data_IF_641576528079
#
_entry.id   IF_641576528079
#
_cell.length_a   1.000
_cell.length_b   1.000
_cell.length_c   1.000
_cell.angle_alpha   90.00
_cell.angle_beta   90.00
_cell.angle_gamma   90.00
#
_symmetry.space_group_name_H-M   'P 1'
#
loop_
_entity.id
_entity.type
_entity.pdbx_description
1 polymer ?
#
# COMPACT_ATOMS: atom_id res chain seq x y z
N UNK A 1 -16.00 -9.90 13.55
CA UNK A 1 -14.53 -10.08 13.19
C UNK A 1 -14.35 -9.30 11.90
N UNK A 2 -13.90 -7.85 11.71
CA UNK A 2 -13.49 -7.46 9.99
C UNK A 2 -12.25 -7.95 9.72
N UNK A 3 -12.02 -9.15 8.76
CA UNK A 3 -11.03 -8.90 8.76
C UNK A 3 -9.87 -8.01 7.93
N UNK A 4 -8.85 -8.25 8.35
CA UNK A 4 -7.47 -7.07 8.12
C UNK A 4 -7.40 -7.27 6.32
N UNK A 5 -6.30 -6.05 6.11
CA UNK A 5 -6.10 -6.02 4.47
C UNK A 5 -5.18 -7.38 4.47
N UNK A 6 -4.46 -7.38 5.04
CA UNK A 6 -3.58 -9.09 5.15
C UNK A 6 -4.45 -9.91 4.56
N UNK A 7 -5.45 -10.41 5.31
CA UNK A 7 -6.41 -11.56 5.04
C UNK A 7 -7.05 -11.41 3.86
N UNK A 8 -7.57 -10.50 3.73
CA UNK A 8 -8.59 -10.10 2.30
C UNK A 8 -7.53 -10.34 1.29
N UNK A 9 -6.11 -9.90 0.95
CA UNK A 9 -5.28 -10.00 -0.38
C UNK A 9 -4.84 -11.28 -0.32
N UNK A 10 -4.66 -12.48 0.58
CA UNK A 10 -4.00 -13.84 0.82
C UNK A 10 -5.83 -14.20 0.13
N UNK A 11 -7.14 -14.24 0.58
CA UNK A 11 -8.26 -14.54 0.02
C UNK A 11 -8.67 -14.29 -0.89
N UNK A 12 -8.18 -13.37 -1.97
CA UNK A 12 -8.89 -12.86 -3.13
C UNK A 12 -8.17 -13.49 -4.40
N UNK A 13 -9.11 -13.70 -4.77
CA UNK A 13 -9.08 -14.78 -6.05
C UNK A 13 -8.72 -13.95 -7.64
N UNK A 14 -9.37 -12.82 -7.53
CA UNK A 14 -9.34 -11.38 -8.40
C UNK A 14 -7.90 -10.73 -8.76
N UNK A 15 -6.99 -10.70 -9.75
CA UNK A 15 -6.02 -10.34 -9.73
C UNK A 15 -5.88 -8.66 -9.90
N UNK A 16 -5.78 -7.79 -9.52
CA UNK A 16 -5.57 -6.50 -9.10
C UNK A 16 -3.97 -5.65 -9.36
N UNK A 17 -3.82 -4.84 -9.70
CA UNK A 17 -2.58 -3.71 -9.56
C UNK A 17 -3.10 -2.54 -9.83
N UNK A 18 -2.10 -1.86 -8.20
CA UNK A 18 -2.29 -0.86 -7.80
C UNK A 18 -1.28 -0.18 -7.13
N UNK A 19 -0.92 0.91 -7.32
CA UNK A 19 -0.24 1.60 -6.30
C UNK A 19 -1.19 3.13 -5.00
N UNK A 20 -0.64 2.50 -3.88
CA UNK A 20 -1.74 3.73 -3.04
C UNK A 20 -1.16 4.02 -2.33
N UNK A 21 -0.93 5.31 -2.22
CA UNK A 21 0.18 6.20 -1.28
C UNK A 21 -1.01 6.76 0.15
N UNK A 22 -0.31 6.13 1.30
CA UNK A 22 -0.78 6.78 2.20
C UNK A 22 -0.34 7.73 3.39
N UNK A 23 -1.00 8.51 4.30
CA UNK A 23 -0.52 9.24 4.96
C UNK A 23 -0.66 8.76 6.61
N UNK A 24 0.11 8.43 7.23
CA UNK A 24 0.59 7.94 8.22
C UNK A 24 1.43 8.23 9.38
N UNK A 25 1.64 8.52 10.75
CA UNK A 25 2.24 8.72 11.51
C UNK A 25 3.60 7.53 12.31
N UNK A 26 4.43 7.52 12.31
CA UNK A 26 5.12 6.84 12.58
C UNK A 26 5.20 5.03 13.29
N UNK A 27 3.65 4.50 13.48
CA UNK A 27 3.37 3.28 14.06
C UNK A 27 2.94 2.12 12.59
N UNK A 28 3.54 2.17 11.91
CA UNK A 28 2.74 1.22 10.61
C UNK A 28 4.30 0.93 10.33
N UNK A 29 4.18 -1.17 10.53
CA UNK A 29 5.41 -1.85 10.29
C UNK A 29 4.93 -2.27 9.08
N UNK A 30 6.31 -1.95 8.29
CA UNK A 30 5.98 -2.47 6.54
C UNK A 30 6.05 -3.66 6.24
N UNK A 31 6.07 -4.19 5.45
CA UNK A 31 5.17 -5.99 5.45
C UNK A 31 5.48 -6.33 3.72
N UNK A 32 5.76 -7.31 3.33
CA UNK A 32 5.53 -8.17 2.47
C UNK A 32 4.76 -9.61 2.08
N UNK A 33 3.68 -9.52 1.44
CA UNK A 33 2.64 -11.00 1.48
C UNK A 33 3.11 -11.03 0.27
N UNK A 34 2.61 -12.58 -0.20
CA UNK A 34 2.44 -13.26 -1.69
C UNK A 34 0.67 -13.84 -1.55
N UNK A 35 0.52 -13.74 -2.47
CA UNK A 35 -0.89 -14.63 -2.77
C UNK A 35 -0.33 -15.01 -3.83
N UNK A 36 -0.27 -16.74 -3.30
CA UNK A 36 0.27 -17.91 -4.54
C UNK A 36 -0.75 -18.06 -5.10
N UNK A 37 -2.12 -18.09 -5.16
CA UNK A 37 -3.19 -17.87 -5.94
C UNK A 37 -3.24 -17.62 -7.21
N UNK A 38 -3.22 -16.16 -7.05
CA UNK A 38 -3.46 -15.08 -8.28
C UNK A 38 -1.92 -14.54 -8.72
N UNK A 39 -1.20 -15.28 -7.96
CA UNK A 39 0.48 -14.63 -8.17
C UNK A 39 0.91 -13.45 -8.62
N UNK A 40 0.33 -12.95 -7.13
CA UNK A 40 0.56 -11.28 -7.07
C UNK A 40 1.23 -11.06 -5.77
N UNK A 41 1.78 -9.80 -5.45
CA UNK A 41 2.53 -9.20 -4.04
C UNK A 41 1.77 -7.95 -3.52
N UNK A 42 1.90 -8.00 -2.33
CA UNK A 42 1.11 -6.98 -2.12
C UNK A 42 2.10 -6.29 -1.23
N UNK A 43 2.56 -5.46 -0.76
CA UNK A 43 3.94 -4.90 -0.24
C UNK A 43 3.41 -3.21 0.26
N UNK A 44 3.65 -3.35 1.65
CA UNK A 44 3.76 -1.63 2.42
C UNK A 44 4.90 -1.69 2.75
N UNK A 45 5.57 -0.48 2.06
CA UNK A 45 6.91 0.16 2.20
C UNK A 45 6.71 2.18 2.71
N UNK A 46 7.55 2.49 3.60
CA UNK A 46 7.95 3.52 3.46
C UNK A 46 8.48 4.26 2.67
N UNK A 47 7.91 5.19 2.01
CA UNK A 47 8.66 6.35 1.26
C UNK A 47 9.54 7.31 1.86
N UNK A 48 8.59 7.93 2.57
CA UNK A 48 9.33 8.95 3.71
C UNK A 48 8.96 9.53 4.91
N UNK A 49 9.18 10.58 5.36
CA UNK A 49 8.83 10.08 7.07
C UNK A 49 7.58 10.08 7.04
N UNK A 50 6.77 10.24 6.72
CA UNK A 50 4.81 10.45 6.58
C UNK A 50 4.62 9.66 6.00
N UNK A 51 4.96 9.42 4.23
CA UNK A 51 4.11 9.09 3.55
C UNK A 51 4.46 7.33 3.38
N UNK A 52 3.64 6.44 2.93
CA UNK A 52 3.73 5.14 2.81
C UNK A 52 3.02 4.38 1.31
N UNK A 53 3.55 3.27 0.65
CA UNK A 53 3.36 3.26 -0.44
C UNK A 53 2.68 1.48 0.04
N UNK A 54 1.42 1.51 -0.60
CA UNK A 54 1.25 -0.11 -0.69
C UNK A 54 0.55 -0.36 -2.06
N UNK A 55 1.35 -1.53 -2.23
CA UNK A 55 1.77 -1.49 -3.83
C UNK A 55 1.47 -3.47 -3.84
N UNK A 56 0.47 -3.71 -5.05
CA UNK A 56 -0.19 -4.21 -5.42
C UNK A 56 0.27 -5.03 -6.91
N UNK A 57 1.02 -6.06 -6.97
CA UNK A 57 1.28 -6.61 -8.52
C UNK A 57 1.75 -7.90 -8.57
N UNK A 58 1.52 -7.99 -9.95
CA UNK A 58 1.84 -9.58 -10.19
C UNK A 58 3.28 -9.74 -9.92
N UNK A 59 3.91 -10.97 -9.62
CA UNK A 59 5.03 -11.06 -9.35
C UNK A 59 6.07 -11.53 -10.52
N UNK A 60 5.40 -11.68 -11.68
CA UNK A 60 6.08 -11.96 -12.79
C UNK A 60 5.75 -10.30 -13.32
N UNK A 61 6.91 -9.55 -13.45
CA UNK A 61 6.08 -7.61 -13.91
C UNK A 61 7.59 -7.22 -14.57
N UNK A 62 7.24 -5.82 -15.70
CA UNK A 62 8.56 -5.42 -15.96
C UNK A 62 8.45 -4.09 -14.98
N UNK A 63 9.84 -4.40 -14.31
CA UNK A 63 10.24 -3.66 -13.81
C UNK A 63 10.68 -2.25 -13.89
N UNK A 64 11.26 -2.66 -15.16
CA UNK A 64 11.13 -0.75 -15.93
C UNK A 64 10.21 0.09 -15.81
N UNK A 65 9.33 -0.54 -16.70
CA UNK A 65 7.68 0.16 -16.49
C UNK A 65 7.16 0.33 -15.29
N UNK A 66 7.35 -0.49 -14.18
CA UNK A 66 7.50 -0.22 -12.68
C UNK A 66 7.88 0.77 -12.07
N UNK A 67 9.08 1.28 -12.30
CA UNK A 67 10.21 2.12 -11.75
C UNK A 67 9.87 3.17 -12.46
N UNK A 68 9.76 3.41 -14.05
CA UNK A 68 8.51 4.27 -14.49
C UNK A 68 7.34 4.73 -14.10
N UNK A 69 6.37 4.41 -13.60
CA UNK A 69 5.36 4.88 -13.18
C UNK A 69 5.80 5.55 -11.98
N UNK A 70 6.56 4.46 -10.74
CA UNK A 70 6.57 5.32 -9.48
C UNK A 70 7.32 6.40 -9.89
N UNK A 71 8.45 6.35 -10.92
CA UNK A 71 8.71 8.07 -10.79
C UNK A 71 7.47 8.78 -11.17
N UNK A 72 6.94 8.63 -12.42
CA UNK A 72 5.80 9.90 -12.93
C UNK A 72 5.26 9.84 -11.84
N UNK A 73 4.66 9.28 -10.86
CA UNK A 73 3.09 9.83 -9.88
C UNK A 73 3.74 10.30 -8.21
N UNK A 74 5.07 9.76 -8.17
CA UNK A 74 5.77 10.25 -6.74
C UNK A 74 5.76 11.54 -7.00
N UNK A 75 6.36 12.56 -7.79
CA UNK A 75 6.25 13.99 -8.12
C UNK A 75 4.48 14.68 -7.93
N UNK A 76 3.85 13.82 -7.97
CA UNK A 76 2.61 14.61 -8.56
C UNK A 76 1.45 14.51 -7.36
N UNK A 77 1.78 13.45 -6.78
CA UNK A 77 1.52 12.59 -5.46
C UNK A 77 1.84 13.57 -3.56
N UNK A 78 3.61 14.23 -4.14
CA UNK A 78 3.76 15.28 -3.25
C UNK A 78 3.24 16.42 -3.11
N UNK A 79 2.72 16.50 -4.61
CA UNK A 79 2.02 17.80 -4.31
C UNK A 79 0.55 17.90 -4.15
N UNK A 80 0.15 16.59 -4.34
CA UNK A 80 -1.31 16.79 -3.99
C UNK A 80 -1.38 16.47 -2.89
N UNK A 81 -0.15 15.60 -1.87
CA UNK A 81 -0.08 15.29 -0.47
C UNK A 81 0.00 16.50 0.59
N UNK A 82 0.74 17.67 0.05
CA UNK A 82 0.47 19.37 0.19
C UNK A 82 -0.45 19.93 0.48
N UNK A 83 -1.70 19.19 -0.38
CA UNK A 83 -3.08 20.15 -0.55
C UNK A 83 -4.08 19.34 0.14
N UNK A 84 -3.85 17.92 0.31
CA UNK A 84 -4.66 17.34 0.77
C UNK A 84 -4.59 16.81 2.19
N UNK A 85 -3.16 17.72 2.82
CA UNK A 85 -3.35 18.02 4.24
C UNK A 85 -4.52 19.03 4.71
N UNK A 86 -5.24 19.61 4.02
CA UNK A 86 -6.26 20.26 4.08
C UNK A 86 -8.04 19.34 3.86
N UNK A 87 -8.11 18.50 3.33
CA UNK A 87 -8.94 18.19 2.59
C UNK A 87 -9.69 16.68 3.54
N UNK A 88 -11.08 17.05 3.66
CA UNK A 88 -11.54 16.18 4.98
C UNK A 88 -11.83 14.53 4.43
N UNK A 89 -11.40 14.17 3.31
CA UNK A 89 -11.94 12.92 2.65
C UNK A 89 -10.81 11.67 3.07
N UNK A 90 -10.82 10.84 4.48
CA UNK A 90 -9.61 10.47 4.96
C UNK A 90 -10.41 9.01 4.78
N UNK A 91 -9.77 8.19 4.00
CA UNK A 91 -10.10 6.54 4.17
C UNK A 91 -9.18 5.84 5.10
N UNK A 92 -9.68 4.89 5.51
CA UNK A 92 -9.55 4.54 6.85
C UNK A 92 -8.76 2.82 6.65
N UNK A 93 -7.73 2.55 6.24
CA UNK A 93 -7.08 1.21 6.21
C UNK A 93 -6.77 0.49 7.66
N UNK A 94 -7.54 -0.79 7.73
CA UNK A 94 -7.03 -1.36 9.19
C UNK A 94 -6.24 -2.88 8.59
N UNK A 95 -4.99 -2.61 9.20
CA UNK A 95 -3.61 -3.54 8.55
C UNK A 95 -3.82 -4.73 9.16
N UNK A 96 -4.85 -4.82 10.44
CA UNK A 96 -5.12 -5.72 11.57
C UNK A 96 -3.79 -5.86 12.70
N UNK A 97 -2.72 -5.51 12.27
CA UNK A 97 -1.74 -5.48 13.60
C UNK A 97 -1.75 -5.03 14.92
N UNK A 98 -3.02 -4.67 15.29
CA UNK A 98 -3.42 -4.14 16.90
C UNK A 98 -3.41 -5.62 17.70
N UNK A 99 -2.23 -6.59 17.57
CA UNK A 99 -1.96 -7.23 18.81
C UNK A 99 -1.16 -6.62 19.93
N UNK A 100 -1.94 -6.45 20.18
CA UNK A 100 -1.70 -5.31 21.81
C UNK A 100 -0.78 -6.46 22.63
N UNK A 101 0.08 -6.09 23.18
CA UNK A 101 0.93 -7.06 23.45
C UNK A 101 0.33 -7.27 24.94
N UNK A 102 0.00 -8.68 25.18
CA UNK A 102 -0.14 -8.49 26.69
C UNK A 102 0.87 -7.91 28.08
#
# INVERSE_FOLDING_TARGET
MGGGLKLEFVKSTDPANFIIFLYAHEYIVPFELKNNLTGERLELRRFNKRNWLLVRYPVERDEAKWAEWERWAVPEWEKEAVELDCLWYRVNINFGDKDTGD
#
